data_IF_263399237834
#
_entry.id   IF_263399237834
#
_cell.length_a   1.000
_cell.length_b   1.000
_cell.length_c   1.000
_cell.angle_alpha   90.00
_cell.angle_beta   90.00
_cell.angle_gamma   90.00
#
_symmetry.space_group_name_H-M   'P 1'
#
loop_
_entity.id
_entity.type
_entity.pdbx_description
1 polymer ?
#
# COMPACT_ATOMS: atom_id res chain seq x y z
N UNK A 1 0.46 -33.37 -9.12
CA UNK A 1 0.09 -31.86 -8.63
C UNK A 1 -1.22 -32.22 -8.37
N UNK A 2 -1.60 -31.82 -6.85
CA UNK A 2 -2.96 -32.10 -6.79
C UNK A 2 -3.77 -30.62 -7.29
N UNK A 3 -4.93 -31.27 -7.37
CA UNK A 3 -6.22 -29.81 -7.88
C UNK A 3 -5.88 -28.82 -7.24
N UNK A 4 -5.71 -28.97 -5.86
CA UNK A 4 -5.69 -27.71 -5.27
C UNK A 4 -4.35 -27.37 -5.15
N UNK A 5 -3.12 -27.32 -5.09
CA UNK A 5 -1.98 -27.27 -5.99
C UNK A 5 -1.85 -26.23 -7.35
N UNK A 6 -3.12 -27.24 -8.38
CA UNK A 6 -2.66 -26.35 -9.15
C UNK A 6 -3.53 -25.01 -9.30
N UNK A 7 -4.23 -24.79 -8.89
CA UNK A 7 -5.37 -24.29 -8.67
C UNK A 7 -4.58 -22.44 -8.01
N UNK A 8 -4.01 -23.02 -6.94
CA UNK A 8 -3.28 -22.00 -5.94
C UNK A 8 -2.10 -21.39 -7.13
N UNK A 9 -1.33 -22.54 -7.50
CA UNK A 9 -0.26 -22.03 -8.42
C UNK A 9 -0.52 -21.34 -9.67
N UNK A 10 -1.75 -21.43 -9.97
CA UNK A 10 -2.21 -20.76 -11.15
C UNK A 10 -2.91 -18.88 -10.78
N UNK A 11 -3.75 -18.64 -9.55
CA UNK A 11 -3.74 -17.35 -8.77
C UNK A 11 -2.54 -16.63 -8.50
N UNK A 12 -1.49 -17.57 -7.83
CA UNK A 12 -0.49 -16.93 -7.86
C UNK A 12 0.49 -16.21 -8.83
N UNK A 13 0.57 -17.36 -10.23
CA UNK A 13 1.13 -16.58 -11.22
C UNK A 13 0.26 -15.20 -12.30
N UNK A 14 -1.21 -15.40 -11.59
CA UNK A 14 -1.63 -14.72 -12.40
C UNK A 14 -1.73 -13.17 -11.43
N UNK A 15 -1.66 -12.93 -10.07
CA UNK A 15 -1.15 -11.96 -9.31
C UNK A 15 -0.16 -11.45 -9.69
N UNK A 16 1.01 -12.46 -9.41
CA UNK A 16 2.16 -12.10 -9.76
C UNK A 16 2.70 -11.09 -10.95
N UNK A 17 2.12 -11.35 -11.71
CA UNK A 17 1.80 -10.63 -13.52
C UNK A 17 1.20 -9.46 -13.20
N UNK A 18 0.33 -9.63 -12.67
CA UNK A 18 -0.75 -8.23 -12.09
C UNK A 18 -0.06 -7.03 -11.49
N UNK A 19 0.82 -7.72 -10.80
CA UNK A 19 2.24 -6.88 -9.64
C UNK A 19 2.48 -5.97 -10.55
N UNK A 20 3.67 -6.91 -11.51
CA UNK A 20 4.73 -6.50 -12.31
C UNK A 20 4.47 -5.80 -13.51
N UNK A 21 3.16 -5.61 -13.82
CA UNK A 21 2.45 -4.70 -15.09
C UNK A 21 1.91 -3.31 -13.92
N UNK A 22 2.10 -3.48 -12.87
CA UNK A 22 1.18 -2.41 -11.82
C UNK A 22 2.39 -1.48 -11.57
N UNK A 23 2.62 -0.62 -13.15
CA UNK A 23 3.85 0.32 -12.78
C UNK A 23 3.49 1.43 -11.80
N UNK A 24 3.79 1.57 -10.68
CA UNK A 24 3.63 2.73 -9.64
C UNK A 24 4.68 3.64 -9.90
N UNK A 25 4.68 4.74 -10.23
CA UNK A 25 5.60 5.61 -10.27
C UNK A 25 6.13 5.83 -8.46
N UNK A 26 7.00 5.58 -8.37
CA UNK A 26 7.76 6.35 -7.06
C UNK A 26 7.90 7.75 -6.64
N UNK A 27 6.77 8.44 -7.38
CA UNK A 27 6.72 10.18 -7.52
C UNK A 27 5.38 9.87 -6.54
N UNK A 28 5.60 11.05 -5.82
CA UNK A 28 4.31 11.28 -4.80
C UNK A 28 3.26 11.93 -6.11
N UNK A 29 2.08 11.67 -6.29
CA UNK A 29 0.64 12.02 -6.81
C UNK A 29 0.73 13.73 -6.62
N UNK A 30 0.69 14.35 -7.78
CA UNK A 30 0.92 16.02 -7.67
C UNK A 30 -0.11 16.32 -6.98
N UNK A 31 0.07 16.63 -5.80
CA UNK A 31 -1.45 17.56 -5.17
C UNK A 31 -0.92 18.67 -4.51
N UNK A 32 -2.15 19.22 -4.39
CA UNK A 32 -2.18 20.63 -5.18
C UNK A 32 -1.53 21.37 -3.81
N UNK A 33 -1.16 23.08 -3.94
CA UNK A 33 -0.53 23.62 -2.79
C UNK A 33 -1.87 22.90 -1.29
N UNK A 34 -3.01 23.69 -1.25
CA UNK A 34 -4.02 23.09 -0.74
C UNK A 34 -4.17 21.91 0.12
N UNK A 35 -4.28 20.89 -1.06
CA UNK A 35 -4.41 19.70 -0.28
C UNK A 35 -2.97 19.01 0.50
N UNK A 36 -1.78 19.43 -0.60
CA UNK A 36 -0.50 19.31 0.74
C UNK A 36 -0.40 19.53 2.25
N UNK A 37 -1.07 21.38 1.98
CA UNK A 37 -1.20 21.57 3.80
C UNK A 37 -2.51 20.89 4.09
N UNK A 38 -3.44 20.41 3.79
CA UNK A 38 -4.48 19.44 4.34
C UNK A 38 -4.07 18.27 5.11
N UNK A 39 -2.98 17.45 3.85
CA UNK A 39 -2.61 16.55 4.52
C UNK A 39 -1.55 16.20 5.79
N UNK A 40 -0.77 17.38 5.38
CA UNK A 40 0.10 17.54 7.09
C UNK A 40 -0.83 18.10 7.82
N UNK A 41 -1.31 18.64 8.14
CA UNK A 41 -2.04 18.90 9.03
C UNK A 41 -2.91 17.42 9.43
N UNK A 42 -3.56 16.82 9.23
CA UNK A 42 -3.74 15.21 9.25
C UNK A 42 -2.82 14.39 9.91
N UNK A 43 -1.64 14.48 8.92
CA UNK A 43 -0.98 13.65 9.71
C UNK A 43 -0.24 13.56 10.63
N UNK A 44 -0.32 15.37 10.88
CA UNK A 44 0.81 15.85 12.26
C UNK A 44 -0.73 15.08 13.25
N UNK A 45 -1.57 15.12 13.04
CA UNK A 45 -2.81 14.82 14.54
C UNK A 45 -2.89 13.15 14.37
N UNK A 46 -2.22 12.52 13.51
CA UNK A 46 -2.11 11.04 13.83
C UNK A 46 -0.90 10.59 13.78
N UNK A 47 -0.09 11.35 14.40
CA UNK A 47 1.49 10.46 15.08
C UNK A 47 1.11 11.08 16.55
N UNK A 48 0.37 11.59 17.10
CA UNK A 48 0.46 11.45 18.55
C UNK A 48 -0.59 10.62 19.05
N UNK A 49 -0.89 9.73 18.47
CA UNK A 49 -1.27 8.05 19.06
C UNK A 49 -0.52 7.10 19.14
N UNK A 50 0.61 7.14 19.34
CA UNK A 50 1.36 5.93 19.69
C UNK A 50 0.94 6.02 21.07
N UNK A 51 0.19 4.22 21.23
CA UNK A 51 0.48 3.77 22.03
C UNK A 51 1.71 3.57 23.37
N UNK A 52 2.78 4.43 23.78
CA UNK A 52 3.41 3.53 25.03
C UNK A 52 2.28 3.01 26.04
N UNK A 53 3.23 1.32 25.40
CA UNK A 53 2.87 0.72 26.63
C UNK A 53 3.84 -0.59 26.21
N UNK A 54 5.07 -0.24 27.60
CA UNK A 54 5.82 -0.64 27.68
C UNK A 54 5.99 -1.67 29.05
N UNK A 55 5.53 -2.88 29.05
CA UNK A 55 6.08 -4.02 30.19
C UNK A 55 6.05 -5.57 29.49
#
# INVERSE_FOLDING_TARGET
>A
MNRTKKITLNFKKKSQKANSKLHSSNKPKYVSKAERERLAKIDATQTDSEPVSET
#
